data_IF_198439214845
#
_entry.id   IF_198439214845
#
_cell.length_a   1.000
_cell.length_b   1.000
_cell.length_c   1.000
_cell.angle_alpha   90.00
_cell.angle_beta   90.00
_cell.angle_gamma   90.00
#
_symmetry.space_group_name_H-M   'P 1'
#
loop_
_entity.id
_entity.type
_entity.pdbx_description
1 polymer ?
#
# COMPACT_ATOMS: atom_id res chain seq x y z
N UNK A 1 21.44 -9.31 -19.46
CA UNK A 1 20.76 -9.23 -21.42
C UNK A 1 19.52 -8.94 -21.10
N UNK A 2 19.25 -7.70 -21.59
CA UNK A 2 17.76 -7.94 -21.16
C UNK A 2 16.63 -8.65 -21.73
N UNK A 3 15.47 -8.78 -21.51
CA UNK A 3 14.94 -9.52 -22.09
C UNK A 3 13.85 -8.78 -23.45
N UNK A 4 14.39 -6.90 -23.17
CA UNK A 4 13.99 -6.19 -24.07
C UNK A 4 14.62 -6.41 -25.45
N UNK A 5 15.33 -7.27 -25.70
CA UNK A 5 16.09 -7.33 -26.63
C UNK A 5 15.94 -8.48 -27.63
N UNK A 6 15.05 -9.50 -27.16
CA UNK A 6 14.21 -10.43 -28.05
C UNK A 6 12.60 -11.12 -27.93
N UNK A 7 11.87 -9.60 -27.22
CA UNK A 7 10.27 -9.63 -26.95
C UNK A 7 9.90 -9.77 -28.72
N UNK A 8 9.49 -10.67 -28.60
CA UNK A 8 8.55 -10.71 -30.26
C UNK A 8 7.27 -10.71 -29.56
N UNK A 9 6.50 -10.60 -28.53
CA UNK A 9 5.02 -11.14 -28.59
C UNK A 9 4.63 -9.72 -27.55
N UNK A 10 2.78 -9.87 -27.44
CA UNK A 10 2.28 -9.11 -26.66
C UNK A 10 3.10 -9.01 -25.70
N UNK A 11 3.20 -7.78 -24.61
CA UNK A 11 4.06 -7.94 -23.72
C UNK A 11 3.07 -8.69 -21.97
N UNK A 12 4.48 -9.60 -21.37
CA UNK A 12 3.63 -10.27 -20.65
C UNK A 12 3.43 -8.85 -19.42
N UNK A 13 3.64 -7.88 -19.35
CA UNK A 13 3.28 -6.47 -18.05
C UNK A 13 2.08 -6.47 -18.51
N UNK A 14 1.48 -6.45 -19.82
CA UNK A 14 0.16 -6.27 -19.74
C UNK A 14 -0.91 -6.86 -18.77
N UNK A 15 -0.58 -8.21 -18.89
CA UNK A 15 -1.03 -9.74 -18.90
C UNK A 15 -1.35 -9.14 -17.03
N UNK A 16 0.41 -8.81 -16.60
CA UNK A 16 0.44 -9.02 -14.73
C UNK A 16 -0.28 -7.64 -14.31
N UNK A 17 -0.20 -6.63 -15.19
CA UNK A 17 -0.76 -5.65 -14.69
C UNK A 17 -2.23 -5.92 -15.18
N UNK A 18 -2.95 -6.19 -15.89
CA UNK A 18 -4.70 -6.37 -15.50
C UNK A 18 -4.79 -7.69 -14.32
N UNK A 19 -4.26 -8.48 -14.12
CA UNK A 19 -3.72 -9.42 -13.20
C UNK A 19 -3.87 -8.64 -11.59
N UNK A 20 -2.99 -7.68 -11.64
CA UNK A 20 -2.94 -7.11 -10.23
C UNK A 20 -3.98 -6.30 -10.29
N UNK A 21 -4.17 -5.60 -11.43
CA UNK A 21 -5.56 -4.57 -11.39
C UNK A 21 -7.06 -5.23 -11.09
N UNK A 22 -7.23 -6.39 -11.07
CA UNK A 22 -8.49 -7.37 -11.11
C UNK A 22 -8.22 -7.77 -9.19
N UNK A 23 -6.79 -7.75 -8.87
CA UNK A 23 -6.78 -8.18 -7.75
C UNK A 23 -7.08 -6.79 -6.48
N UNK A 24 -6.01 -5.59 -6.82
CA UNK A 24 -6.85 -4.30 -6.11
C UNK A 24 -8.07 -4.35 -6.03
N UNK A 25 -9.02 -4.38 -7.22
CA UNK A 25 -10.51 -4.14 -6.63
C UNK A 25 -11.33 -5.28 -5.78
N UNK A 26 -10.71 -6.79 -5.97
CA UNK A 26 -10.80 -7.58 -4.97
C UNK A 26 -10.78 -7.38 -3.69
N UNK A 27 -9.52 -7.21 -3.62
CA UNK A 27 -9.07 -6.70 -2.23
C UNK A 27 -9.49 -5.74 -1.44
N UNK A 28 -9.02 -4.43 -1.98
CA UNK A 28 -9.35 -2.94 -1.52
C UNK A 28 -10.86 -2.52 -2.13
N UNK A 29 -11.51 -2.37 -2.65
CA UNK A 29 -12.97 -1.91 -3.21
C UNK A 29 -13.48 -3.29 -2.62
N UNK A 30 -13.35 -4.23 -2.56
CA UNK A 30 -14.74 -5.56 -2.46
C UNK A 30 -14.72 -6.13 -1.32
N UNK A 31 -13.45 -6.01 -0.34
CA UNK A 31 -13.06 -6.72 0.58
C UNK A 31 -13.19 -8.23 0.61
N UNK A 32 -12.49 -8.84 -0.68
CA UNK A 32 -12.74 -10.12 -0.61
C UNK A 32 -11.01 -10.30 -0.70
N UNK A 33 -9.94 -10.76 -0.27
CA UNK A 33 -8.64 -10.85 -0.12
C UNK A 33 -9.01 -12.47 -0.77
N UNK A 34 -9.58 -13.42 -0.62
CA UNK A 34 -9.42 -14.67 -0.91
C UNK A 34 -9.30 -14.63 -2.75
N UNK A 35 -10.59 -13.59 -2.83
CA UNK A 35 -10.38 -13.53 -4.50
C UNK A 35 -9.22 -12.96 -5.14
N UNK A 36 -8.89 -11.71 -4.23
CA UNK A 36 -7.19 -11.35 -4.91
C UNK A 36 -5.83 -11.84 -4.83
N UNK A 37 -5.77 -12.81 -4.15
CA UNK A 37 -4.41 -13.77 -3.80
C UNK A 37 -4.12 -14.32 -4.95
N UNK A 38 -5.13 -15.31 -5.80
CA UNK A 38 -4.69 -16.04 -7.00
C UNK A 38 -4.36 -14.81 -8.07
N UNK A 39 -4.84 -13.77 -7.98
CA UNK A 39 -4.92 -12.75 -9.26
C UNK A 39 -3.54 -12.05 -8.98
N UNK A 40 -2.73 -11.67 -7.52
CA UNK A 40 -1.71 -11.15 -7.48
C UNK A 40 -0.56 -12.81 -7.77
N UNK A 41 -0.56 -13.60 -7.15
CA UNK A 41 0.01 -14.49 -7.75
C UNK A 41 0.53 -15.20 -9.14
N UNK A 42 -0.94 -14.88 -9.80
CA UNK A 42 -0.66 -14.65 -11.11
C UNK A 42 0.26 -13.73 -11.75
N UNK A 43 -0.25 -12.33 -11.08
CA UNK A 43 0.62 -11.10 -11.92
C UNK A 43 2.04 -11.79 -11.44
N UNK A 44 2.45 -11.82 -10.54
CA UNK A 44 4.06 -12.13 -10.22
C UNK A 44 4.83 -13.46 -10.86
N UNK A 45 3.47 -14.52 -11.23
CA UNK A 45 3.96 -15.69 -11.98
C UNK A 45 4.28 -14.89 -13.00
N UNK A 46 3.58 -13.86 -13.79
CA UNK A 46 4.37 -13.39 -14.99
C UNK A 46 5.43 -12.87 -15.37
N UNK A 47 5.34 -11.65 -14.47
CA UNK A 47 6.19 -10.48 -13.82
C UNK A 47 6.59 -10.93 -12.59
N UNK A 48 7.89 -11.44 -12.26
CA UNK A 48 8.42 -11.67 -10.65
C UNK A 48 8.85 -10.90 -10.09
N UNK A 49 9.27 -9.52 -11.03
CA UNK A 49 9.82 -8.60 -10.48
C UNK A 49 8.87 -7.43 -10.21
N UNK A 50 7.70 -7.92 -10.77
CA UNK A 50 6.02 -6.46 -10.62
C UNK A 50 6.16 -6.26 -9.26
N UNK A 51 6.72 -4.94 -8.73
CA UNK A 51 6.60 -4.85 -6.78
C UNK A 51 5.48 -4.80 -6.57
N UNK A 52 5.00 -3.88 -6.87
CA UNK A 52 3.60 -3.62 -6.39
C UNK A 52 2.64 -4.86 -5.74
N UNK A 53 2.53 -5.68 -6.94
CA UNK A 53 1.83 -7.04 -6.84
C UNK A 53 2.43 -7.95 -6.01
N UNK A 54 3.92 -8.18 -5.72
CA UNK A 54 4.64 -8.44 -4.29
C UNK A 54 4.12 -8.12 -2.86
N UNK A 55 4.36 -6.65 -2.95
CA UNK A 55 3.50 -6.25 -1.43
C UNK A 55 2.50 -6.24 -1.33
N UNK A 56 1.52 -5.93 -2.13
CA UNK A 56 0.40 -6.55 -1.69
C UNK A 56 0.00 -8.22 -1.78
N UNK A 57 0.83 -8.82 -2.38
CA UNK A 57 0.99 -10.39 -1.95
C UNK A 57 1.14 -10.44 -0.50
N UNK A 58 2.51 -9.90 -0.02
CA UNK A 58 2.49 -10.16 0.98
C UNK A 58 2.37 -9.38 2.47
N UNK A 59 1.22 -8.02 2.06
CA UNK A 59 0.33 -7.45 2.80
C UNK A 59 -0.39 -9.21 3.24
N UNK A 60 -1.38 -9.66 2.21
CA UNK A 60 -2.54 -10.63 2.75
C UNK A 60 -1.53 -12.13 3.29
N UNK A 61 -0.39 -12.09 2.59
CA UNK A 61 0.20 -13.63 3.09
C UNK A 61 0.41 -13.13 4.98
N UNK A 62 1.00 -11.80 5.42
CA UNK A 62 1.41 -11.47 6.75
C UNK A 62 -0.14 -11.15 7.28
N UNK A 63 -1.68 -10.75 6.81
CA UNK A 63 -2.62 -10.69 7.59
C UNK A 63 -3.13 -12.29 7.75
N UNK A 64 -2.78 -12.81 6.97
CA UNK A 64 -3.34 -14.95 7.06
C UNK A 64 -2.08 -15.31 8.03
N UNK A 65 -1.46 -14.90 8.50
CA UNK A 65 -0.02 -15.13 9.50
C UNK A 65 1.31 -15.76 8.77
N UNK A 66 0.93 -15.76 7.67
CA UNK A 66 2.06 -16.37 6.69
C UNK A 66 3.16 -15.65 6.31
N UNK A 67 3.48 -14.76 7.58
CA UNK A 67 4.51 -13.76 8.15
C UNK A 67 5.84 -13.96 7.16
N UNK A 68 6.25 -15.12 7.27
CA UNK A 68 7.90 -15.82 6.34
C UNK A 68 7.99 -15.75 4.90
N UNK A 69 6.45 -16.47 4.05
CA UNK A 69 6.30 -16.09 2.94
C UNK A 69 6.64 -14.33 2.67
N UNK A 70 5.52 -13.56 3.73
CA UNK A 70 5.87 -12.17 2.85
C UNK A 70 7.48 -11.78 2.94
N UNK A 71 7.84 -12.12 4.21
CA UNK A 71 9.70 -11.85 4.38
C UNK A 71 9.98 -12.32 3.29
N UNK A 72 10.62 -13.22 3.06
CA UNK A 72 11.05 -14.10 1.58
C UNK A 72 10.68 -13.34 0.45
N UNK A 73 9.33 -13.01 0.27
CA UNK A 73 9.01 -12.16 -0.97
C UNK A 73 9.65 -10.93 -0.88
N UNK A 74 9.36 -10.24 0.22
CA UNK A 74 10.12 -9.02 -0.27
C UNK A 74 11.71 -8.58 0.17
N UNK A 75 12.12 -9.13 0.91
CA UNK A 75 13.60 -9.53 0.79
C UNK A 75 14.55 -8.90 -0.57
N UNK A 76 14.37 -10.13 -1.75
CA UNK A 76 15.09 -9.72 -2.59
C UNK A 76 14.65 -8.48 -3.11
N UNK A 77 13.41 -8.05 -3.51
CA UNK A 77 12.95 -6.61 -3.76
C UNK A 77 13.69 -5.57 -3.08
N UNK A 78 13.72 -5.39 -1.61
CA UNK A 78 13.82 -4.42 -0.75
C UNK A 78 15.18 -4.38 -1.08
N UNK A 79 16.13 -5.40 -1.50
CA UNK A 79 17.82 -5.05 -1.57
C UNK A 79 18.41 -4.66 -3.07
N UNK A 80 17.10 -4.55 -4.04
CA UNK A 80 17.79 -4.63 -5.37
C UNK A 80 16.86 -4.07 -6.36
N UNK A 81 15.42 -3.10 -5.82
CA UNK A 81 14.63 -2.12 -6.58
C UNK A 81 14.52 -1.11 -5.62
N UNK A 82 15.09 0.24 -6.03
CA UNK A 82 15.13 1.16 -4.93
C UNK A 82 13.71 1.66 -5.20
N UNK A 83 12.48 0.93 -4.87
CA UNK A 83 10.84 1.04 -4.52
C UNK A 83 10.98 0.86 -2.98
N UNK A 84 10.37 2.13 -2.63
CA UNK A 84 10.41 2.27 -0.98
C UNK A 84 9.61 1.26 -0.57
N UNK A 85 8.45 0.85 -1.18
CA UNK A 85 7.48 -0.06 -0.32
C UNK A 85 7.79 -1.89 0.15
N UNK A 86 8.86 -2.00 -0.53
CA UNK A 86 9.32 -3.11 0.06
C UNK A 86 9.80 -3.25 1.12
N UNK A 87 10.81 -2.09 1.15
CA UNK A 87 11.60 -1.67 2.49
C UNK A 87 10.72 -1.32 3.45
N UNK A 88 9.76 -0.77 3.39
CA UNK A 88 8.54 0.03 3.96
C UNK A 88 8.30 -1.08 4.65
N UNK A 89 7.29 -2.11 4.42
CA UNK A 89 6.62 -3.10 4.83
C UNK A 89 7.28 -4.38 5.71
N UNK A 90 8.82 -4.72 5.15
CA UNK A 90 9.54 -5.85 5.74
C UNK A 90 9.88 -4.68 6.83
N UNK A 91 10.32 -3.80 6.75
CA UNK A 91 10.58 -3.23 8.22
C UNK A 91 9.24 -3.45 9.83
N UNK A 92 8.50 -3.07 9.09
CA UNK A 92 7.07 -3.30 9.54
C UNK A 92 7.52 -5.14 10.38
N UNK A 93 7.09 -5.56 9.52
CA UNK A 93 7.32 -7.15 9.95
C UNK A 93 8.01 -7.59 10.76
N UNK A 94 9.38 -7.30 10.78
CA UNK A 94 10.72 -7.66 11.39
C UNK A 94 10.65 -6.63 12.58
N UNK A 95 9.85 -5.65 13.08
CA UNK A 95 10.10 -4.40 13.96
C UNK A 95 10.61 -5.29 15.27
N UNK A 96 9.75 -6.19 15.96
CA UNK A 96 9.66 -7.11 17.21
C UNK A 96 11.09 -7.93 17.19
N UNK A 97 11.33 -8.66 16.03
CA UNK A 97 12.34 -9.41 16.08
C UNK A 97 13.77 -9.04 15.41
N UNK A 98 13.80 -7.79 14.70
CA UNK A 98 14.94 -6.92 14.84
C UNK A 98 14.91 -5.46 14.48
N UNK A 99 14.95 -4.82 15.72
CA UNK A 99 14.51 -3.46 15.67
C UNK A 99 15.47 -2.51 14.91
N UNK A 100 16.81 -2.81 15.46
CA UNK A 100 17.47 -2.08 14.49
C UNK A 100 17.53 -2.41 12.95
N UNK A 101 17.46 -3.40 11.92
CA UNK A 101 17.16 -3.40 11.15
C UNK A 101 15.92 -2.59 10.43
N UNK A 102 14.82 -2.76 11.04
CA UNK A 102 13.30 -2.31 10.86
C UNK A 102 13.46 -0.73 10.39
N UNK A 103 14.31 -0.16 11.93
CA UNK A 103 14.61 1.00 11.58
C UNK A 103 16.05 2.00 10.71
N UNK A 104 16.13 0.88 10.27
CA UNK A 104 17.47 0.98 8.91
C UNK A 104 16.56 1.10 7.75
N UNK A 105 15.32 0.03 7.59
CA UNK A 105 14.98 -0.41 6.36
C UNK A 105 13.19 1.30 6.36
N UNK A 106 12.93 1.60 7.34
CA UNK A 106 12.16 2.47 7.36
C UNK A 106 13.12 3.98 7.07
N UNK A 107 13.99 4.50 7.82
CA UNK A 107 14.62 5.27 7.08
C UNK A 107 15.14 5.63 6.00
N UNK A 108 15.80 4.33 4.85
CA UNK A 108 15.32 3.89 3.65
C UNK A 108 14.13 4.45 2.93
N UNK A 109 12.94 3.87 3.26
CA UNK A 109 11.98 4.01 2.53
C UNK A 109 11.50 5.38 2.51
N UNK A 110 11.77 6.02 4.15
CA UNK A 110 11.56 8.09 3.90
C UNK A 110 12.00 8.94 2.81
N UNK A 111 13.64 8.31 2.90
CA UNK A 111 14.27 8.85 2.17
C UNK A 111 14.33 8.62 0.79
N UNK A 112 13.77 7.34 -0.01
CA UNK A 112 13.19 7.47 -0.97
C UNK A 112 12.18 8.15 -1.36
N UNK A 113 10.91 8.35 -0.29
CA UNK A 113 9.75 8.81 -0.24
C UNK A 113 9.26 10.03 -0.75
N UNK A 114 11.00 10.94 0.05
CA UNK A 114 11.29 12.58 -0.11
C UNK A 114 11.76 12.73 -2.13
N UNK A 115 12.56 11.83 -2.17
CA UNK A 115 12.84 11.77 -3.46
C UNK A 115 11.44 11.43 -4.64
N UNK A 116 10.04 10.71 -4.01
CA UNK A 116 9.24 10.63 -5.28
C UNK A 116 8.24 11.73 -5.16
N UNK A 117 8.19 11.88 -3.54
CA UNK A 117 7.29 13.11 -3.46
C UNK A 117 7.65 14.73 -3.61
N UNK A 118 9.15 14.76 -4.41
CA UNK A 118 9.33 16.12 -4.43
C UNK A 118 9.21 16.06 -6.37
N UNK A 119 9.33 15.21 -7.18
CA UNK A 119 9.43 14.72 -8.27
C UNK A 119 7.65 14.45 -9.00
N UNK A 120 7.33 13.62 -8.23
CA UNK A 120 5.76 12.79 -8.47
C UNK A 120 5.21 13.21 -7.51
N UNK A 121 4.70 14.15 -6.99
CA UNK A 121 3.81 13.92 -5.43
C UNK A 121 3.01 13.63 -5.59
N UNK A 122 1.85 14.17 -6.55
CA UNK A 122 0.67 13.43 -6.72
C UNK A 122 0.39 11.43 -7.41
N UNK A 123 1.34 11.18 -7.39
CA UNK A 123 1.45 10.10 -7.83
C UNK A 123 1.76 8.61 -6.34
N UNK A 124 2.36 9.83 -5.35
CA UNK A 124 2.67 9.47 -4.10
C UNK A 124 2.00 9.85 -2.73
N UNK A 125 1.44 10.15 -2.95
CA UNK A 125 0.31 11.38 -1.58
C UNK A 125 -0.74 9.87 -0.95
N UNK A 126 -0.76 8.94 -1.75
CA UNK A 126 -1.64 7.80 -0.80
C UNK A 126 -0.39 7.16 -0.29
N UNK A 127 0.64 5.87 -1.13
CA UNK A 127 1.35 4.87 -0.18
C UNK A 127 2.15 6.12 0.42
N UNK A 128 2.81 7.40 0.09
CA UNK A 128 3.29 8.06 0.89
C UNK A 128 2.53 8.46 2.77
N UNK A 129 1.28 9.12 1.96
CA UNK A 129 0.73 8.89 3.75
C UNK A 129 0.55 7.56 4.72
N UNK A 130 0.30 6.47 3.99
CA UNK A 130 0.02 5.04 4.49
C UNK A 130 1.65 4.73 5.34
N UNK A 131 2.81 5.11 4.57
CA UNK A 131 4.11 4.84 5.26
C UNK A 131 4.32 6.07 6.41
N UNK A 132 4.09 7.27 6.00
CA UNK A 132 4.47 7.82 7.23
C UNK A 132 3.70 7.96 8.41
N UNK A 133 2.29 7.28 8.46
CA UNK A 133 0.98 7.32 9.31
C UNK A 133 2.01 5.63 10.06
N UNK A 134 2.43 4.86 9.43
CA UNK A 134 2.49 3.98 9.92
C UNK A 134 4.41 3.43 10.15
N UNK A 135 5.33 2.62 9.37
CA UNK A 135 6.72 2.35 9.61
C UNK A 135 7.54 3.70 9.36
N UNK A 136 6.68 4.78 8.90
CA UNK A 136 7.80 6.16 8.87
C UNK A 136 7.75 6.84 10.43
N UNK A 137 6.88 6.51 11.17
CA UNK A 137 6.49 7.04 12.54
C UNK A 137 6.56 8.47 12.68
N UNK A 138 5.75 9.31 11.34
CA UNK A 138 5.16 10.80 11.07
C UNK A 138 4.28 11.19 10.82
N UNK A 139 3.32 10.79 12.24
CA UNK A 139 1.72 10.37 11.61
C UNK A 139 1.57 12.48 11.26
N UNK A 140 1.78 12.93 11.95
CA UNK A 140 1.46 14.68 11.44
C UNK A 140 1.83 14.36 9.94
N UNK A 141 3.03 14.19 9.37
CA UNK A 141 3.01 14.33 8.15
C UNK A 141 2.33 13.43 6.94
N UNK A 142 2.08 11.88 7.71
CA UNK A 142 1.01 11.13 7.37
C UNK A 142 -0.34 11.69 6.80
N UNK A 143 -0.55 12.33 7.89
CA UNK A 143 -2.04 12.69 8.08
C UNK A 143 -1.42 14.33 6.88
N UNK A 144 -0.82 15.21 6.62
CA UNK A 144 -0.80 16.17 5.82
C UNK A 144 -0.74 15.34 4.25
N UNK A 145 -0.27 14.38 3.55
CA UNK A 145 0.04 13.96 2.84
C UNK A 145 -1.51 13.23 2.49
N UNK A 146 -2.29 12.56 2.92
CA UNK A 146 -3.59 12.00 3.20
C UNK A 146 -4.74 13.14 2.92
N UNK A 147 -4.46 14.23 3.50
CA UNK A 147 -5.43 15.48 3.07
C UNK A 147 -5.46 15.86 1.83
N UNK A 148 -4.18 15.94 1.89
CA UNK A 148 -3.93 16.66 -0.03
C UNK A 148 -4.25 15.55 -1.09
N UNK A 149 -4.05 14.13 -0.90
CA UNK A 149 -4.41 13.22 -1.56
C UNK A 149 -5.93 13.08 -1.54
N UNK A 150 -6.51 13.59 -1.06
CA UNK A 150 -8.41 13.83 -0.63
C UNK A 150 -9.02 14.92 -1.38
N UNK A 151 -7.96 15.76 -1.20
CA UNK A 151 -8.42 17.08 -1.59
C UNK A 151 -7.90 17.14 -3.33
N UNK A 152 -6.73 16.51 -4.13
CA UNK A 152 -6.98 16.02 -5.23
C UNK A 152 -7.67 15.16 -5.98
N UNK A 153 -8.64 13.99 -5.31
CA UNK A 153 -8.88 13.06 -5.83
C UNK A 153 -9.72 12.33 -4.14
N UNK A 154 -11.03 12.44 -4.38
CA UNK A 154 -11.66 12.53 -3.18
C UNK A 154 -12.36 11.15 -3.77
N UNK A 155 -11.78 10.07 -3.31
CA UNK A 155 -12.16 8.76 -3.82
C UNK A 155 -12.30 8.05 -2.56
N UNK A 156 -13.22 6.79 -2.95
CA UNK A 156 -13.51 6.00 -1.64
C UNK A 156 -12.04 5.21 -0.87
N UNK A 157 -11.02 5.07 -1.71
CA UNK A 157 -9.81 5.39 -1.43
C UNK A 157 -9.04 6.22 -0.51
N UNK A 158 -8.95 7.47 -1.19
CA UNK A 158 -8.19 8.32 -0.50
C UNK A 158 -9.76 8.87 0.96
N UNK A 159 -10.19 8.42 1.20
CA UNK A 159 -11.38 8.80 2.03
C UNK A 159 -10.75 7.63 3.25
N UNK A 160 -10.35 5.94 3.11
CA UNK A 160 -9.95 4.97 4.03
C UNK A 160 -8.48 5.84 4.03
N UNK A 161 -7.71 5.86 3.84
CA UNK A 161 -6.45 6.64 3.85
C UNK A 161 -6.03 8.07 4.97
N UNK A 162 -7.20 8.78 4.35
CA UNK A 162 -7.25 9.88 5.35
C UNK A 162 -8.04 9.92 6.61
N UNK A 163 -8.95 8.48 6.89
CA UNK A 163 -9.49 8.56 8.33
C UNK A 163 -8.58 7.63 8.66
N UNK A 164 -7.49 6.40 8.31
CA UNK A 164 -6.34 5.41 9.01
C UNK A 164 -5.65 6.55 9.74
N UNK A 165 -5.10 7.70 8.69
CA UNK A 165 -4.10 8.37 8.93
C UNK A 165 -4.52 9.59 10.06
N UNK A 166 -6.07 9.95 10.11
CA UNK A 166 -6.37 10.96 11.07
C UNK A 166 -6.38 9.75 12.68
N UNK A 167 -6.34 9.03 12.47
CA UNK A 167 -6.44 7.86 13.14
C UNK A 167 -5.12 8.11 14.37
N UNK A 168 -4.30 7.36 13.18
CA UNK A 168 -2.81 6.62 13.62
C UNK A 168 -2.27 8.70 14.07
N UNK A 169 -2.68 9.53 13.64
CA UNK A 169 -2.09 10.84 14.32
C UNK A 169 -2.90 11.25 15.55
N UNK A 170 -4.10 10.23 16.01
CA UNK A 170 -4.42 10.65 17.20
C UNK A 170 -5.64 11.85 17.26
N UNK A 171 -6.06 11.61 15.88
CA UNK A 171 -7.02 13.12 15.43
C UNK A 171 -8.81 12.96 15.39
N UNK A 172 -8.93 11.31 16.19
CA UNK A 172 -10.47 11.05 15.89
C UNK A 172 -12.10 11.95 15.48
N UNK A 173 -11.79 13.59 15.78
CA UNK A 173 -13.07 13.87 15.36
C UNK A 173 -12.46 14.62 14.22
N UNK A 174 -11.70 14.71 13.76
CA UNK A 174 -11.44 14.66 12.07
C UNK A 174 -11.52 13.75 11.45
N UNK A 175 -11.07 12.25 12.34
CA UNK A 175 -11.65 11.22 11.24
C UNK A 175 -12.65 10.79 10.92
N UNK A 176 -13.81 11.57 12.41
CA UNK A 176 -15.34 11.03 12.04
C UNK A 176 -15.79 12.25 11.15
N UNK A 177 -15.18 13.35 10.95
CA UNK A 177 -15.63 14.73 9.83
C UNK A 177 -15.39 14.11 8.57
N UNK A 178 -13.95 13.10 8.02
CA UNK A 178 -13.98 12.54 6.92
C UNK A 178 -14.84 11.36 6.69
N UNK A 179 -15.36 10.46 7.77
CA UNK A 179 -16.33 9.55 7.42
C UNK A 179 -17.70 10.27 7.42
N UNK A 180 -18.16 11.22 7.92
CA UNK A 180 -19.61 11.54 7.94
C UNK A 180 -19.10 12.11 6.19
N UNK A 181 -18.27 12.97 6.16
CA UNK A 181 -17.94 13.05 4.32
C UNK A 181 -17.97 12.37 2.75
N UNK A 182 -17.87 10.98 3.75
CA UNK A 182 -17.53 9.59 2.79
C UNK A 182 -18.98 9.06 2.59
N UNK A 183 -20.01 9.26 3.31
CA UNK A 183 -21.14 8.87 3.52
C UNK A 183 -22.06 7.83 2.32
N UNK A 184 -21.61 8.94 0.98
CA UNK A 184 -22.29 8.89 -0.34
C UNK A 184 -21.45 7.65 -0.75
N UNK A 185 -19.93 7.16 -0.56
CA UNK A 185 -19.16 5.98 -1.14
C UNK A 185 -19.11 4.91 -0.54
N UNK A 186 -19.76 4.88 0.78
CA UNK A 186 -19.69 4.05 1.48
C UNK A 186 -20.76 3.02 1.25
N UNK A 187 -21.63 3.31 0.57
CA UNK A 187 -22.58 2.23 0.18
C UNK A 187 -22.04 1.01 -0.96
N UNK A 188 -20.98 1.00 -1.66
CA UNK A 188 -20.15 0.68 -2.68
C UNK A 188 -18.96 0.36 -3.03
N UNK A 189 -18.41 0.40 -1.37
CA UNK A 189 -17.17 0.41 -0.86
C UNK A 189 -16.85 -0.49 0.45
N UNK A 190 -17.15 -1.81 0.73
CA UNK A 190 -17.18 -2.36 1.83
C UNK A 190 -16.15 -2.03 2.74
N UNK A 191 -14.64 -1.65 2.34
CA UNK A 191 -13.99 -1.59 3.26
C UNK A 191 -14.01 -0.49 3.81
N UNK A 192 -14.39 0.59 2.97
CA UNK A 192 -14.70 2.32 3.85
C UNK A 192 -16.22 2.40 4.54
N UNK A 193 -16.84 1.02 4.30
CA UNK A 193 -18.06 0.68 5.29
C UNK A 193 -18.17 0.54 6.51
N UNK A 194 -17.30 -0.29 6.66
CA UNK A 194 -15.98 -0.92 7.65
C UNK A 194 -15.59 -0.04 8.77
N UNK A 195 -14.67 0.44 8.13
CA UNK A 195 -14.12 1.47 8.80
C UNK A 195 -14.70 2.69 9.44
N UNK A 196 -15.93 3.38 8.43
CA UNK A 196 -16.97 4.10 9.32
C UNK A 196 -17.84 3.73 10.41
N UNK A 197 -18.02 2.49 10.17
CA UNK A 197 -18.58 2.12 11.47
C UNK A 197 -17.60 1.92 13.22
N UNK A 198 -16.09 1.45 12.64
CA UNK A 198 -15.50 1.33 13.79
C UNK A 198 -14.72 2.62 14.63
N UNK A 199 -14.75 4.01 13.50
CA UNK A 199 -14.37 5.00 14.02
C UNK A 199 -14.97 5.99 14.57
N UNK A 200 -16.47 6.07 14.09
CA UNK A 200 -17.69 6.86 14.48
C UNK A 200 -19.24 5.90 14.84
N UNK A 201 -19.47 5.29 15.88
CA UNK A 201 -20.45 4.16 16.27
C UNK A 201 -21.57 5.17 16.53
#
# INVERSE_FOLDING_TARGET
MSSLATYRDVSAFVFAWVAFQRGVMWAESADRPDLAVPLYEEAVRRLPGYVVANVHLAELEAEMGNTASAMGRLEPLAASVGDPEPGGLLGELIRESNPAESMRLAHQAGARYDQLLSRHRAAFLDHGAEFFSGPGEDTARGLALARENLELRPTARAYVVAIESATAHGDGELACEYAASAELLRSRHPVLDHLIQDVCP
#
